data_IF_242505943225
#
_entry.id   IF_242505943225
#
_cell.length_a   1.000
_cell.length_b   1.000
_cell.length_c   1.000
_cell.angle_alpha   90.00
_cell.angle_beta   90.00
_cell.angle_gamma   90.00
#
_symmetry.space_group_name_H-M   'P 1'
#
loop_
_entity.id
_entity.type
_entity.pdbx_description
1 polymer ?
#
# COMPACT_ATOMS: atom_id res chain seq x y z
N UNK A 1 -47.16 -27.13 -6.70
CA UNK A 1 -46.02 -27.16 -5.81
C UNK A 1 -45.32 -26.55 -7.57
N UNK A 2 -44.95 -25.42 -7.58
CA UNK A 2 -43.94 -25.05 -8.50
C UNK A 2 -42.21 -24.74 -8.69
N UNK A 3 -41.74 -25.78 -8.59
CA UNK A 3 -40.28 -25.39 -8.35
C UNK A 3 -39.60 -23.94 -8.83
N UNK A 4 -38.79 -23.64 -7.51
CA UNK A 4 -37.72 -22.25 -8.45
C UNK A 4 -36.87 -22.64 -9.19
N UNK A 5 -36.81 -22.23 -9.63
CA UNK A 5 -35.96 -22.12 -11.25
C UNK A 5 -34.46 -21.34 -10.87
N UNK A 6 -33.42 -21.97 -10.52
CA UNK A 6 -31.86 -21.42 -10.57
C UNK A 6 -31.80 -20.68 -11.63
N UNK A 7 -31.25 -19.45 -11.98
CA UNK A 7 -30.92 -18.45 -12.90
C UNK A 7 -29.66 -18.87 -13.43
N UNK A 8 -29.37 -19.82 -14.63
CA UNK A 8 -28.46 -20.60 -15.25
C UNK A 8 -27.65 -19.09 -15.55
N UNK A 9 -26.15 -19.99 -15.15
CA UNK A 9 -25.06 -18.89 -15.96
C UNK A 9 -25.01 -19.42 -17.25
N UNK A 10 -25.62 -18.53 -18.28
CA UNK A 10 -25.42 -18.20 -19.44
C UNK A 10 -24.17 -18.39 -20.31
N UNK A 11 -24.10 -19.46 -20.61
CA UNK A 11 -22.41 -19.62 -21.53
C UNK A 11 -22.21 -19.37 -23.18
N UNK A 12 -23.02 -18.32 -23.34
CA UNK A 12 -23.01 -17.07 -24.23
C UNK A 12 -21.21 -16.84 -24.81
N UNK A 13 -20.84 -16.89 -26.00
CA UNK A 13 -19.74 -16.14 -26.41
C UNK A 13 -19.75 -15.00 -25.63
N UNK A 14 -18.25 -14.64 -24.69
CA UNK A 14 -17.69 -12.98 -24.36
C UNK A 14 -17.73 -12.38 -24.90
N UNK A 15 -18.29 -11.53 -24.99
CA UNK A 15 -18.19 -10.19 -26.08
C UNK A 15 -17.15 -9.09 -25.00
N UNK A 16 -16.23 -9.17 -25.05
CA UNK A 16 -16.12 -7.63 -24.24
C UNK A 16 -15.68 -6.47 -25.11
N UNK A 17 -16.26 -5.45 -24.58
CA UNK A 17 -16.09 -4.19 -24.69
C UNK A 17 -15.43 -3.45 -23.81
N UNK A 18 -13.88 -2.99 -24.35
CA UNK A 18 -13.34 -2.27 -23.12
C UNK A 18 -13.97 -0.87 -23.06
N UNK A 19 -13.42 -0.72 -22.10
CA UNK A 19 -13.59 0.85 -21.52
C UNK A 19 -12.23 1.33 -21.30
N UNK A 20 -11.65 2.64 -21.97
CA UNK A 20 -10.45 3.03 -21.33
C UNK A 20 -10.62 3.65 -20.30
N UNK A 21 -10.37 3.69 -18.84
CA UNK A 21 -10.57 4.57 -17.89
C UNK A 21 -9.50 5.39 -17.61
N UNK A 22 -9.12 6.99 -18.38
CA UNK A 22 -8.06 8.30 -17.75
C UNK A 22 -7.45 7.45 -16.24
N UNK A 23 -6.42 6.99 -15.98
CA UNK A 23 -5.99 6.67 -14.92
C UNK A 23 -5.24 8.37 -13.78
N UNK A 24 -5.22 8.95 -14.78
CA UNK A 24 -5.06 11.01 -14.16
C UNK A 24 -5.99 10.93 -13.24
N UNK A 25 -7.81 10.50 -13.47
CA UNK A 25 -8.50 11.22 -12.90
C UNK A 25 -9.00 10.43 -11.88
N UNK A 26 -7.70 8.87 -11.42
CA UNK A 26 -8.36 8.10 -9.89
C UNK A 26 -7.27 8.71 -8.45
N UNK A 27 -7.61 8.85 -8.02
CA UNK A 27 -6.69 9.36 -6.83
C UNK A 27 -6.23 8.22 -5.70
N UNK A 28 -5.68 8.03 -5.19
CA UNK A 28 -5.31 6.95 -3.82
C UNK A 28 -6.13 7.02 -3.26
N UNK A 29 -6.38 5.43 -2.70
CA UNK A 29 -7.56 4.97 -1.99
C UNK A 29 -8.71 4.36 -2.91
N UNK A 30 -9.90 4.67 -2.25
CA UNK A 30 -11.13 4.39 -2.98
C UNK A 30 -12.06 4.97 -4.25
N UNK A 31 -11.47 4.57 -4.91
CA UNK A 31 -12.46 5.23 -6.10
C UNK A 31 -13.65 4.00 -6.72
N UNK A 32 -14.90 4.95 -6.75
CA UNK A 32 -15.90 4.46 -7.49
C UNK A 32 -16.12 4.83 -9.35
N UNK A 33 -16.32 3.77 -10.24
CA UNK A 33 -16.28 4.12 -11.27
C UNK A 33 -18.01 3.45 -11.73
N UNK A 34 -18.67 4.13 -12.20
CA UNK A 34 -20.11 3.66 -12.47
C UNK A 34 -19.95 3.35 -14.32
N UNK A 35 -20.62 2.17 -14.38
CA UNK A 35 -21.23 1.90 -15.92
C UNK A 35 -22.63 1.64 -15.79
N UNK A 36 -22.78 2.53 -16.93
CA UNK A 36 -24.47 2.29 -17.18
C UNK A 36 -24.75 2.05 -18.68
N UNK A 37 -25.38 0.56 -18.53
CA UNK A 37 -25.93 -0.17 -20.05
C UNK A 37 -27.40 0.70 -19.88
N UNK A 38 -27.44 0.71 -21.71
CA UNK A 38 -28.54 1.68 -22.39
C UNK A 38 -29.17 0.86 -22.82
N UNK A 39 -28.46 -0.17 -23.29
CA UNK A 39 -29.07 -0.98 -24.35
C UNK A 39 -30.95 -1.28 -24.27
N UNK A 40 -31.04 -1.30 -23.15
CA UNK A 40 -32.53 -1.88 -22.84
C UNK A 40 -33.68 -0.20 -22.79
N UNK A 41 -34.64 -1.15 -22.56
CA UNK A 41 -36.03 -0.14 -22.06
C UNK A 41 -36.19 0.59 -20.42
N UNK A 42 -35.08 0.10 -19.56
CA UNK A 42 -34.49 0.58 -18.26
C UNK A 42 -32.89 0.59 -18.17
N UNK A 43 -32.08 1.02 -17.80
CA UNK A 43 -31.05 1.48 -18.01
C UNK A 43 -30.52 0.85 -16.48
N UNK A 44 -29.19 -0.43 -17.11
CA UNK A 44 -28.65 -0.75 -15.71
C UNK A 44 -27.58 -0.44 -15.34
N UNK A 45 -26.94 0.14 -13.57
CA UNK A 45 -25.85 0.44 -12.98
C UNK A 45 -25.29 -0.49 -12.80
N UNK A 46 -24.12 -0.65 -13.11
CA UNK A 46 -22.93 -0.98 -12.19
C UNK A 46 -21.89 -0.04 -11.44
N UNK A 47 -21.46 -0.85 -10.69
CA UNK A 47 -20.27 -0.34 -9.54
C UNK A 47 -18.66 -1.12 -9.22
N UNK A 48 -17.85 -0.72 -10.32
CA UNK A 48 -16.50 -1.16 -10.11
C UNK A 48 -15.58 -0.25 -9.07
N UNK A 49 -15.51 -0.75 -7.91
CA UNK A 49 -14.04 -0.05 -7.00
C UNK A 49 -12.83 -0.41 -7.31
N UNK A 50 -12.44 0.57 -7.45
CA UNK A 50 -11.09 0.32 -7.93
C UNK A 50 -9.60 0.65 -6.50
N UNK A 51 -8.79 0.13 -5.96
CA UNK A 51 -8.26 0.57 -4.74
C UNK A 51 -7.40 0.55 -4.99
N UNK A 52 -6.08 2.19 -5.12
CA UNK A 52 -4.41 2.06 -5.19
C UNK A 52 -4.26 2.33 -4.06
N UNK A 53 -3.04 2.20 -3.51
CA UNK A 53 -2.12 2.49 -2.47
C UNK A 53 -1.47 4.18 -2.84
N UNK A 54 -1.86 5.18 -1.48
CA UNK A 54 -0.71 6.43 -2.06
C UNK A 54 0.73 6.36 -1.01
N UNK A 55 1.24 6.72 -1.17
CA UNK A 55 2.56 7.00 -0.17
C UNK A 55 1.79 8.26 0.87
N UNK A 56 1.45 7.71 2.35
CA UNK A 56 0.53 8.29 3.13
C UNK A 56 2.18 9.03 4.05
N UNK A 57 3.38 8.63 4.15
CA UNK A 57 4.12 9.78 4.57
C UNK A 57 6.16 8.54 3.88
N UNK A 58 6.54 9.92 4.31
CA UNK A 58 7.88 9.27 4.06
C UNK A 58 8.72 9.36 4.84
N UNK A 59 9.23 8.75 5.63
CA UNK A 59 10.09 8.41 6.74
C UNK A 59 11.70 7.83 6.63
N UNK A 60 12.26 8.95 7.33
CA UNK A 60 13.73 8.73 6.93
C UNK A 60 14.55 8.33 8.30
N UNK A 61 15.66 7.84 8.53
CA UNK A 61 16.60 8.20 9.47
C UNK A 61 17.30 9.59 9.38
N UNK A 62 17.34 9.85 10.46
CA UNK A 62 18.43 11.34 10.65
C UNK A 62 19.60 11.00 10.13
N UNK A 63 20.43 10.30 10.29
CA UNK A 63 21.74 9.56 9.72
C UNK A 63 21.76 8.40 8.67
N UNK A 64 21.58 8.93 7.77
CA UNK A 64 21.08 7.28 6.75
C UNK A 64 22.70 7.18 6.34
N UNK A 65 23.57 6.10 6.10
CA UNK A 65 24.30 5.68 5.30
C UNK A 65 23.96 4.42 4.16
N UNK A 66 23.76 4.30 2.95
CA UNK A 66 23.38 3.51 2.25
C UNK A 66 24.19 2.24 2.29
N UNK A 67 25.34 2.12 3.11
CA UNK A 67 25.63 0.66 4.11
C UNK A 67 25.08 0.05 5.07
N UNK A 68 24.35 1.32 5.84
CA UNK A 68 23.92 0.90 6.86
C UNK A 68 22.29 -0.22 6.95
N UNK A 69 21.74 -0.18 5.34
CA UNK A 69 20.63 -0.94 5.81
C UNK A 69 19.27 -1.22 6.38
N UNK A 70 18.02 -0.93 6.06
CA UNK A 70 17.27 -1.37 6.54
C UNK A 70 16.49 -2.68 6.24
N UNK A 71 16.34 -3.64 7.72
CA UNK A 71 16.33 -5.06 7.49
C UNK A 71 14.93 -5.62 7.83
N UNK A 72 14.54 -4.85 8.98
CA UNK A 72 13.31 -5.46 9.62
C UNK A 72 12.48 -4.04 9.84
N UNK A 73 11.33 -4.05 10.41
CA UNK A 73 9.77 -3.21 10.81
C UNK A 73 9.27 -4.12 11.52
N UNK A 74 9.38 -2.96 12.72
CA UNK A 74 7.88 -3.16 13.47
C UNK A 74 6.74 -2.27 13.72
N UNK A 75 5.66 -2.43 13.87
CA UNK A 75 4.87 -0.72 14.04
C UNK A 75 3.72 -1.51 15.33
N UNK A 76 3.97 -0.85 15.87
CA UNK A 76 2.84 -0.90 17.24
C UNK A 76 2.14 0.49 17.85
N UNK A 77 0.81 0.69 17.39
CA UNK A 77 0.06 2.25 17.29
C UNK A 77 0.70 3.03 16.26
N UNK A 78 1.34 4.35 16.55
CA UNK A 78 1.65 5.26 15.78
C UNK A 78 3.14 5.19 15.90
N UNK A 79 3.83 4.12 16.60
CA UNK A 79 5.31 3.62 16.51
C UNK A 79 5.56 2.70 15.58
N UNK A 80 6.59 3.21 14.65
CA UNK A 80 7.50 2.21 13.85
C UNK A 80 8.81 2.16 14.54
N UNK A 81 9.20 1.00 14.36
CA UNK A 81 10.52 0.59 14.64
C UNK A 81 11.38 -0.24 13.49
N UNK A 82 12.13 0.74 13.07
CA UNK A 82 13.60 0.24 11.59
C UNK A 82 14.41 -0.12 12.34
N UNK A 83 14.89 -1.69 12.07
CA UNK A 83 16.52 -2.28 12.25
C UNK A 83 17.15 -1.86 11.14
N UNK A 84 18.15 -0.85 11.67
CA UNK A 84 19.67 -0.78 10.73
C UNK A 84 20.60 -1.46 11.17
N UNK A 85 21.14 -2.66 9.94
CA UNK A 85 21.73 -3.78 10.79
C UNK A 85 23.42 -3.20 10.56
N UNK A 86 23.82 -2.45 9.77
CA UNK A 86 25.62 -2.01 9.64
C UNK A 86 25.50 -0.72 10.31
N UNK A 87 24.56 0.13 10.79
CA UNK A 87 25.03 1.26 11.67
C UNK A 87 25.93 0.55 11.56
N UNK A 88 26.98 2.05 12.46
CA UNK A 88 28.12 2.03 12.65
C UNK A 88 28.24 2.79 13.99
N UNK A 89 28.07 2.32 15.89
CA UNK A 89 27.91 3.45 16.34
C UNK A 89 28.90 2.21 17.76
N UNK A 90 29.92 3.23 18.75
CA UNK A 90 30.09 2.70 19.83
C UNK A 90 28.95 3.26 20.85
N UNK A 91 27.78 3.68 20.42
CA UNK A 91 26.94 4.37 21.64
C UNK A 91 26.23 3.22 22.41
N UNK A 92 25.68 3.10 23.74
CA UNK A 92 25.08 2.33 24.10
C UNK A 92 23.78 3.08 24.80
N UNK A 93 22.83 2.33 24.80
CA UNK A 93 21.59 3.07 25.22
C UNK A 93 20.78 3.74 24.18
N UNK A 94 19.68 5.05 24.30
CA UNK A 94 18.59 5.53 23.56
C UNK A 94 19.83 6.98 23.44
N UNK A 95 19.47 7.29 22.07
CA UNK A 95 19.84 8.70 22.14
C UNK A 95 20.98 9.33 22.25
N UNK A 96 21.99 8.49 21.99
CA UNK A 96 23.54 8.71 21.67
C UNK A 96 23.82 9.63 20.55
N UNK A 97 25.19 9.52 20.05
CA UNK A 97 25.90 10.29 18.99
C UNK A 97 25.48 9.72 17.54
N UNK A 98 24.45 10.28 16.99
CA UNK A 98 24.27 9.77 15.83
C UNK A 98 25.10 9.65 14.37
N UNK A 99 26.33 10.56 14.59
CA UNK A 99 26.99 10.86 13.81
C UNK A 99 28.79 9.95 14.72
N UNK A 100 28.35 9.21 15.49
CA UNK A 100 29.64 8.31 15.68
C UNK A 100 29.76 7.11 14.80
N UNK A 101 30.58 6.91 13.99
CA UNK A 101 31.18 5.71 13.27
C UNK A 101 32.20 4.92 13.88
N UNK A 102 32.34 5.02 15.26
CA UNK A 102 33.89 4.82 15.83
C UNK A 102 33.68 2.83 15.75
N UNK A 103 32.05 2.25 15.89
CA UNK A 103 32.69 1.10 16.03
C UNK A 103 31.68 0.21 14.63
N UNK A 104 31.97 -0.68 13.97
CA UNK A 104 31.14 -0.66 12.10
C UNK A 104 30.57 -2.09 12.67
N UNK A 105 29.82 -2.21 12.00
CA UNK A 105 28.44 -2.50 11.36
C UNK A 105 27.74 -2.91 13.40
N UNK A 106 27.47 -2.16 13.93
CA UNK A 106 27.27 -2.06 15.42
C UNK A 106 25.44 -2.41 15.24
N UNK A 107 25.12 -2.04 14.76
CA UNK A 107 23.75 -2.07 13.89
C UNK A 107 22.57 -0.71 15.47
N UNK A 108 21.54 -0.58 14.56
CA UNK A 108 21.19 0.28 15.79
C UNK A 108 19.28 0.07 14.92
N UNK A 109 18.27 0.68 16.08
CA UNK A 109 17.05 1.05 15.78
C UNK A 109 16.74 2.48 15.57
N UNK A 110 15.73 2.62 14.83
CA UNK A 110 15.16 3.86 14.16
C UNK A 110 13.78 3.79 14.68
N UNK A 111 13.97 4.94 15.98
CA UNK A 111 12.42 4.39 16.29
C UNK A 111 11.18 5.82 16.02
N UNK A 112 10.79 5.75 15.27
CA UNK A 112 9.45 6.81 14.85
C UNK A 112 8.32 6.99 15.28
N UNK A 113 7.61 7.99 15.64
CA UNK A 113 6.59 8.16 15.58
C UNK A 113 5.66 9.00 14.85
N UNK A 114 4.47 8.79 13.84
CA UNK A 114 4.06 9.38 12.92
C UNK A 114 2.87 9.80 13.36
#
# INVERSE_FOLDING_TARGET
MAGTLNPAFNTGTTSYTTMAVNTSSLTPGSNTITVVLTDGSSPQTYTITVNYLAQEAYIKASNPNPADGFYAVALSGDTLAVRAGGEDSNTTGVGGNQADNSASDAGAVYVLTY
#
